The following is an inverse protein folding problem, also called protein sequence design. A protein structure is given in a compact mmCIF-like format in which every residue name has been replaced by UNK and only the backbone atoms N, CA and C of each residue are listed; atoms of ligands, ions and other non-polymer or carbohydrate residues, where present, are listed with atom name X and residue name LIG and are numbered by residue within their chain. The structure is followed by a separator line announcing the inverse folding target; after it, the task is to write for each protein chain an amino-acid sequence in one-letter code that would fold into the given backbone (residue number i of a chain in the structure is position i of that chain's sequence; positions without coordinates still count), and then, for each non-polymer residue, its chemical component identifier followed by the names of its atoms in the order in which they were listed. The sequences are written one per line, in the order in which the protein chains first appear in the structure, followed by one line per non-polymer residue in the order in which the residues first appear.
data_IF_467736979736
#
_entry.id   IF_467736979736
#
_cell.length_a   1.000
_cell.length_b   1.000
_cell.length_c   1.000
_cell.angle_alpha   90.00
_cell.angle_beta   90.00
_cell.angle_gamma   90.00
#
_symmetry.space_group_name_H-M   'P 1'
#
loop_
_entity.id
_entity.type
_entity.pdbx_description
1 polymer ?
#
# COMPACT_ATOMS: atom_id res chain seq x y z
N UNK A 1 -19.85 -8.85 -18.53
CA UNK A 1 -18.94 -7.20 -18.09
C UNK A 1 -17.85 -7.76 -18.23
N UNK A 2 -16.78 -6.91 -18.54
CA UNK A 2 -15.52 -6.98 -18.97
C UNK A 2 -14.67 -7.32 -18.24
N UNK A 3 -13.38 -8.37 -17.93
CA UNK A 3 -12.78 -8.42 -17.03
C UNK A 3 -11.25 -7.44 -16.97
N UNK A 4 -11.06 -6.90 -15.72
CA UNK A 4 -9.67 -6.06 -15.49
C UNK A 4 -8.56 -6.84 -16.73
N UNK A 5 -7.64 -6.22 -16.91
CA UNK A 5 -6.22 -6.47 -17.88
C UNK A 5 -5.15 -7.45 -16.85
N UNK A 6 -4.40 -8.04 -17.16
CA UNK A 6 -3.14 -8.51 -16.39
C UNK A 6 -2.21 -7.84 -15.41
N UNK A 7 -2.13 -6.61 -16.13
CA UNK A 7 -1.52 -5.40 -15.45
C UNK A 7 -1.79 -5.57 -14.46
N UNK A 8 -3.70 -5.22 -14.04
CA UNK A 8 -4.51 -4.90 -12.62
C UNK A 8 -4.33 -6.23 -11.64
N UNK A 9 -4.15 -7.65 -12.72
CA UNK A 9 -3.92 -8.22 -11.94
C UNK A 9 -2.73 -8.51 -11.15
N UNK A 10 -1.74 -8.52 -11.87
CA UNK A 10 -0.49 -8.85 -11.06
C UNK A 10 -0.35 -7.04 -10.47
N UNK A 11 -0.57 -6.20 -10.40
CA UNK A 11 -0.65 -5.10 -9.50
C UNK A 11 -1.17 -5.54 -8.16
N UNK A 12 -2.32 -6.29 -8.01
CA UNK A 12 -3.06 -6.47 -6.94
C UNK A 12 -2.15 -8.03 -6.84
N UNK A 13 -1.24 -8.72 -7.04
CA UNK A 13 -0.51 -9.57 -5.94
C UNK A 13 0.68 -8.88 -5.86
N UNK A 14 1.18 -8.14 -6.31
CA UNK A 14 2.08 -7.27 -5.50
C UNK A 14 1.85 -6.38 -4.55
N UNK A 15 1.05 -5.94 -4.63
CA UNK A 15 0.38 -5.25 -3.59
C UNK A 15 -0.19 -6.19 -2.33
N UNK A 16 -0.60 -7.65 -2.75
CA UNK A 16 -1.11 -7.92 -1.68
C UNK A 16 0.65 -8.71 -0.52
N UNK A 17 1.24 -8.74 -1.64
CA UNK A 17 2.81 -9.10 -0.70
C UNK A 17 3.18 -7.74 -0.38
N UNK A 18 3.41 -6.94 -0.66
CA UNK A 18 4.03 -5.84 -0.06
C UNK A 18 2.81 -5.24 1.54
N UNK A 19 2.04 -5.45 1.00
CA UNK A 19 0.64 -4.33 1.98
C UNK A 19 0.84 -5.28 3.19
N UNK A 20 1.07 -7.10 2.90
CA UNK A 20 1.21 -7.96 4.25
C UNK A 20 2.33 -7.78 4.60
N UNK A 21 3.73 -7.67 3.86
CA UNK A 21 4.75 -7.18 4.75
C UNK A 21 4.91 -6.52 5.79
N UNK A 22 4.30 -4.85 5.33
CA UNK A 22 4.77 -3.91 5.93
C UNK A 22 2.89 -3.72 7.18
N UNK A 23 2.09 -4.39 6.65
CA UNK A 23 0.73 -4.54 7.38
C UNK A 23 1.09 -5.99 8.62
N UNK A 24 1.59 -6.99 8.52
CA UNK A 24 1.80 -7.59 9.53
C UNK A 24 2.93 -7.56 10.40
N UNK A 25 3.86 -6.65 10.23
CA UNK A 25 5.05 -6.14 10.56
C UNK A 25 4.62 -4.91 11.40
N UNK A 26 3.50 -3.91 10.92
CA UNK A 26 3.36 -3.00 12.06
C UNK A 26 2.14 -3.08 12.50
N UNK A 27 1.00 -4.42 12.53
CA UNK A 27 0.42 -5.12 13.81
C UNK A 27 0.87 -5.96 14.55
N UNK A 28 2.02 -6.70 14.03
CA UNK A 28 2.69 -7.86 15.28
C UNK A 28 3.28 -7.61 15.73
N UNK A 29 4.62 -6.82 15.09
CA UNK A 29 5.91 -6.16 15.88
C UNK A 29 6.49 -5.67 15.70
N UNK A 30 5.56 -4.23 15.73
CA UNK A 30 5.94 -3.25 15.32
C UNK A 30 7.28 -2.55 15.75
N UNK A 31 8.13 -2.56 17.29
CA UNK A 31 8.66 -2.04 17.96
C UNK A 31 9.96 -2.66 16.81
N UNK A 32 9.91 -3.98 17.02
CA UNK A 32 11.35 -4.91 16.03
C UNK A 32 11.01 -4.56 14.48
N UNK A 33 10.25 -4.07 13.83
CA UNK A 33 9.93 -3.84 12.34
C UNK A 33 10.45 -2.28 12.53
N UNK A 34 10.13 -1.14 12.99
CA UNK A 34 11.10 0.22 13.42
C UNK A 34 12.30 -0.06 13.60
N UNK A 35 12.68 -0.84 14.69
CA UNK A 35 13.85 -0.83 14.98
C UNK A 35 14.95 -1.66 13.48
N UNK A 36 14.47 -2.21 12.69
CA UNK A 36 15.17 -2.66 11.90
C UNK A 36 15.54 -1.87 10.49
N UNK A 37 14.08 -1.31 10.29
CA UNK A 37 13.89 -0.05 9.73
C UNK A 37 14.89 1.03 9.94
N UNK A 38 15.68 1.08 11.29
CA UNK A 38 16.20 2.34 11.70
C UNK A 38 15.25 3.19 12.78
N UNK A 39 14.28 3.23 12.15
CA UNK A 39 13.44 4.30 13.02
C UNK A 39 13.43 3.70 14.82
N UNK A 40 13.24 4.82 15.53
CA UNK A 40 12.81 4.79 17.16
C UNK A 40 11.53 4.26 17.27
N UNK A 41 12.10 3.04 18.12
CA UNK A 41 11.02 2.25 18.78
C UNK A 41 10.03 3.12 19.95
N UNK A 42 9.07 3.38 19.00
CA UNK A 42 7.71 3.63 19.90
C UNK A 42 7.27 2.83 21.13
N UNK A 43 8.29 2.37 21.81
CA UNK A 43 7.72 1.42 22.51
C UNK A 43 6.22 1.26 22.93
N UNK A 44 5.40 0.73 23.03
CA UNK A 44 3.96 -0.02 23.12
C UNK A 44 2.93 1.24 22.45
N UNK A 45 3.60 2.03 21.44
CA UNK A 45 2.74 2.79 20.62
C UNK A 45 1.42 1.98 19.99
N UNK A 46 0.34 1.99 20.12
CA UNK A 46 -0.96 1.43 19.64
C UNK A 46 -1.47 1.83 18.47
N UNK A 47 -0.91 3.27 17.78
CA UNK A 47 -0.99 3.48 16.69
C UNK A 47 -0.58 2.81 15.69
N UNK A 48 1.05 2.34 15.94
CA UNK A 48 1.41 1.41 14.94
C UNK A 48 0.64 -0.29 14.56
N UNK A 49 -0.04 -0.45 15.38
CA UNK A 49 -1.04 -1.54 15.18
C UNK A 49 -2.29 -1.21 14.45
N UNK A 50 -2.89 -0.21 14.89
CA UNK A 50 -3.89 0.53 14.15
C UNK A 50 -3.46 0.72 12.82
N UNK A 51 -2.39 0.80 12.55
CA UNK A 51 -1.92 1.64 10.96
C UNK A 51 -1.28 0.26 10.40
N UNK A 52 -0.96 -0.62 11.11
CA UNK A 52 -0.94 -2.50 10.29
C UNK A 52 -2.07 -3.05 10.31
N UNK A 53 -3.38 -2.97 11.17
CA UNK A 53 -4.43 -3.86 10.36
C UNK A 53 -5.46 -2.78 9.42
N UNK A 54 -4.83 -1.33 9.17
CA UNK A 54 -5.31 -0.36 8.39
C UNK A 54 -4.92 -0.86 6.79
N UNK A 55 -3.49 -1.26 6.50
CA UNK A 55 -2.71 -1.74 5.77
C UNK A 55 -3.42 -3.04 5.58
N UNK A 56 -3.63 -3.85 6.35
CA UNK A 56 -4.48 -5.26 6.01
C UNK A 56 -5.48 -5.20 5.90
N UNK A 57 -6.36 -4.62 6.03
CA UNK A 57 -7.54 -4.28 5.59
C UNK A 57 -7.87 -4.04 4.29
N UNK A 58 -7.03 -2.62 3.56
CA UNK A 58 -6.77 -2.46 2.24
C UNK A 58 -5.92 -3.17 1.10
N UNK A 59 -4.99 -3.82 1.63
CA UNK A 59 -4.80 -4.89 0.80
C UNK A 59 -5.29 -6.78 1.00
N UNK A 60 -6.67 -6.84 1.53
CA UNK A 60 -7.39 -7.37 1.62
C UNK A 60 -8.09 -6.91 0.69
N UNK A 61 -8.56 -6.03 0.06
CA UNK A 61 -9.49 -5.22 -1.05
C UNK A 61 -8.81 -5.67 -2.62
N UNK A 62 -7.53 -6.04 -2.28
CA UNK A 62 -6.76 -6.68 -3.72
C UNK A 62 -6.73 -8.24 -3.72
N UNK A 63 -7.18 -9.01 -2.52
CA UNK A 63 -7.17 -10.64 -2.31
C UNK A 63 -8.93 -10.66 -2.58
N UNK A 64 -10.12 -9.54 -2.73
CA UNK A 64 -11.15 -9.79 -3.19
C UNK A 64 -10.76 -9.43 -4.54
N UNK A 65 -10.11 -8.47 -4.96
CA UNK A 65 -10.82 -8.04 -6.75
C UNK A 65 -9.68 -9.36 -7.61
N UNK A 66 -8.77 -10.14 -6.95
CA UNK A 66 -8.69 -11.20 -7.33
C UNK A 66 -9.98 -12.35 -7.24
N UNK A 67 -10.30 -12.63 -6.21
CA UNK A 67 -11.63 -13.91 -6.35
C UNK A 67 -12.60 -13.17 -7.56
N UNK A 68 -13.02 -11.81 -7.67
CA UNK A 68 -14.20 -10.84 -9.05
C UNK A 68 -13.33 -10.30 -9.39
N UNK A 69 -12.86 -11.02 -10.85
CA UNK A 69 -11.62 -10.17 -11.93
C UNK A 69 -12.71 -9.21 -12.60
N UNK A 70 -14.07 -8.87 -12.15
CA UNK A 70 -14.95 -7.52 -12.84
C UNK A 70 -14.56 -6.15 -12.76
N UNK A 71 -14.04 -5.44 -14.12
CA UNK A 71 -13.50 -3.97 -14.03
C UNK A 71 -14.91 -3.16 -12.77
N UNK A 72 -16.08 -3.39 -13.35
CA UNK A 72 -16.68 -2.53 -12.61
C UNK A 72 -17.24 -2.76 -11.17
N UNK A 73 -16.92 -3.76 -10.42
CA UNK A 73 -16.64 -4.20 -8.84
C UNK A 73 -15.68 -3.61 -8.55
N UNK A 74 -14.79 -3.97 -8.89
CA UNK A 74 -12.80 -3.60 -8.62
C UNK A 74 -12.96 -2.11 -8.67
N UNK A 75 -13.00 -1.23 -9.47
CA UNK A 75 -12.83 0.17 -9.90
C UNK A 75 -12.55 0.82 -8.55
N UNK A 76 -13.80 0.88 -7.45
CA UNK A 76 -13.82 1.50 -6.56
C UNK A 76 -12.72 1.12 -6.01
N UNK A 77 -12.34 0.02 -5.30
CA UNK A 77 -10.53 -0.07 -4.88
C UNK A 77 -9.63 0.23 -5.40
N UNK A 78 -9.43 0.57 -7.10
CA UNK A 78 -8.07 0.96 -7.31
C UNK A 78 -8.30 2.51 -7.31
N UNK A 79 -9.84 2.86 -7.42
CA UNK A 79 -9.60 4.64 -7.02
C UNK A 79 -9.55 5.03 -5.81
N UNK A 80 -9.01 3.88 -4.62
CA UNK A 80 -9.49 4.36 -3.42
C UNK A 80 -7.42 3.99 -2.89
N UNK A 81 -6.74 3.31 -4.03
CA UNK A 81 -5.69 3.10 -4.24
C UNK A 81 -4.86 3.77 -4.63
N UNK A 82 -5.80 4.61 -5.46
CA UNK A 82 -5.39 5.97 -6.10
C UNK A 82 -5.43 7.42 -5.40
N UNK A 83 -5.97 7.29 -4.01
CA UNK A 83 -6.00 8.43 -3.37
C UNK A 83 -5.42 7.90 -2.12
N UNK A 84 -5.20 6.55 -1.72
CA UNK A 84 -4.09 6.85 -0.20
C UNK A 84 -2.96 6.10 -0.84
N UNK A 85 -2.01 5.64 -1.57
CA UNK A 85 -0.93 6.01 -1.82
C UNK A 85 -0.26 6.85 -2.02
N UNK A 86 -0.25 8.19 -2.80
CA UNK A 86 -0.19 9.07 -3.02
C UNK A 86 0.14 9.86 -1.78
N UNK A 87 -1.13 9.71 -1.02
CA UNK A 87 -1.33 10.95 0.67
C UNK A 87 -0.09 10.33 1.51
N UNK A 88 -0.46 8.82 1.49
CA UNK A 88 0.84 8.23 2.18
C UNK A 88 2.38 8.27 1.88
N UNK A 89 2.68 8.57 0.44
CA UNK A 89 3.86 8.92 -0.07
C UNK A 89 4.17 10.49 0.57
N UNK A 90 3.37 11.84 0.59
CA UNK A 90 3.57 12.77 1.00
C UNK A 90 3.26 12.41 2.49
N UNK A 91 2.88 12.12 2.94
CA UNK A 91 2.57 11.94 4.68
C UNK A 91 4.04 11.49 5.34
N UNK A 92 4.98 10.42 4.49
CA UNK A 92 5.60 9.46 4.28
C UNK A 92 7.81 10.89 4.57
N UNK A 93 7.29 11.40 3.71
CA UNK A 93 7.84 12.58 2.90
C UNK A 93 8.00 13.48 3.82
N UNK A 94 6.72 14.39 3.96
CA UNK A 94 6.76 15.59 5.13
C UNK A 94 7.53 14.60 6.92
N UNK A 95 6.80 13.95 7.22
CA UNK A 95 7.69 13.30 8.52
C UNK A 95 8.96 12.63 8.43
N UNK A 96 9.35 12.53 7.38
CA UNK A 96 11.11 12.60 6.85
C UNK A 96 11.67 13.86 7.10
N UNK A 97 11.17 14.72 6.58
CA UNK A 97 11.42 16.14 6.52
C UNK A 97 11.36 17.00 7.80
N UNK A 98 10.73 16.88 8.73
CA UNK A 98 10.45 17.29 10.13
C UNK A 98 11.29 16.73 11.67
N UNK A 99 11.77 15.43 11.18
CA UNK A 99 12.64 14.48 11.97
C UNK A 99 14.27 14.17 11.56
N UNK A 100 14.74 13.85 11.91
CA UNK A 100 15.90 13.08 11.64
C UNK A 100 15.74 11.80 11.15
N UNK A 101 15.21 11.15 10.28
CA UNK A 101 14.71 9.72 10.20
C UNK A 101 16.11 9.07 9.49
N UNK A 102 15.96 7.69 9.36
CA UNK A 102 17.04 6.83 8.89
C UNK A 102 16.81 6.59 7.34
N UNK A 103 17.77 6.58 6.86
CA UNK A 103 17.84 6.47 5.20
C UNK A 103 16.90 5.30 4.34
N UNK A 104 16.77 3.88 5.57
CA UNK A 104 15.51 3.02 5.00
C UNK A 104 14.20 3.67 5.08
N UNK A 105 13.71 4.92 5.82
CA UNK A 105 12.59 4.82 5.58
C UNK A 105 12.43 5.31 4.02
N UNK A 106 13.27 5.56 3.06
CA UNK A 106 12.86 5.78 2.04
C UNK A 106 12.65 4.60 0.99
N UNK A 107 12.49 3.15 1.53
CA UNK A 107 12.20 1.75 1.36
C UNK A 107 11.02 2.47 1.07
N UNK A 108 9.84 2.79 2.05
CA UNK A 108 8.35 2.69 2.23
C UNK A 108 8.08 3.73 1.21
N UNK A 109 8.96 5.02 1.40
CA UNK A 109 8.06 5.86 0.45
C UNK A 109 8.25 5.26 -1.25
N UNK A 110 9.42 4.72 -1.61
CA UNK A 110 9.53 4.06 -3.06
C UNK A 110 8.75 2.69 -3.23
N UNK A 111 8.23 2.27 -2.47
CA UNK A 111 7.35 0.84 -2.47
C UNK A 111 5.61 1.73 -2.60
N UNK A 112 5.59 2.74 -1.96
CA UNK A 112 4.34 3.32 -1.94
C UNK A 112 3.81 4.14 -3.38
N UNK A 113 5.00 4.87 -4.04
CA UNK A 113 5.41 5.69 -4.97
C UNK A 113 5.14 4.71 -6.50
N UNK A 114 5.79 3.65 -6.01
CA UNK A 114 5.90 2.47 -7.02
C UNK A 114 4.61 1.87 -7.03
N UNK A 115 3.87 1.35 -5.80
CA UNK A 115 2.39 0.50 -6.04
C UNK A 115 1.60 2.06 -6.66
N UNK A 116 1.86 3.30 -6.43
CA UNK A 116 1.04 4.13 -6.96
C UNK A 116 1.07 4.61 -8.47
N UNK A 117 2.49 4.50 -8.66
CA UNK A 117 2.35 4.16 -10.36
C UNK A 117 1.58 2.73 -11.11
N UNK A 118 1.60 1.52 -10.27
CA UNK A 118 1.23 0.38 -11.14
C UNK A 118 -0.30 0.54 -11.02
N UNK A 119 -1.02 1.24 -10.22
CA UNK A 119 -2.29 1.33 -9.61
C UNK A 119 -2.67 2.23 -11.01
N UNK A 120 -2.00 3.45 -11.29
CA UNK A 120 -2.16 4.70 -12.11
C UNK A 120 -2.12 4.18 -13.42
N UNK A 121 -1.28 3.06 -13.86
CA UNK A 121 -1.16 2.93 -15.48
C UNK A 121 -2.29 2.25 -15.83
N UNK A 122 -2.83 0.68 -14.38
CA UNK A 122 -3.92 -0.23 -14.75
C UNK A 122 -4.72 0.49 -14.82
N UNK A 123 -5.30 1.77 -14.17
CA UNK A 123 -6.20 2.48 -14.38
C UNK A 123 -6.67 2.78 -15.84
N UNK A 124 -5.86 3.84 -15.95
CA UNK A 124 -5.83 4.55 -17.16
C UNK A 124 -5.66 4.15 -18.44
N UNK A 125 -4.81 2.43 -18.72
CA UNK A 125 -5.21 1.27 -19.41
C UNK A 125 -6.64 0.71 -19.59
N UNK A 126 -7.16 0.30 -18.31
CA UNK A 126 -8.71 0.57 -18.47
C UNK A 126 -10.05 1.41 -18.85
N UNK A 127 -9.88 2.12 -18.33
CA UNK A 127 -10.61 3.47 -19.02
C UNK A 127 -10.43 3.78 -20.51
N UNK A 128 -9.10 3.90 -21.14
CA UNK A 128 -8.72 3.56 -22.44
C UNK A 128 -9.51 3.07 -23.84
N UNK A 129 -9.77 1.24 -23.07
CA UNK A 129 -10.34 -0.07 -23.92
C UNK A 129 -11.77 0.48 -23.31
N UNK A 130 -12.33 0.96 -23.12
CA UNK A 130 -13.83 0.97 -22.48
C UNK A 130 -14.45 2.45 -22.68
#
# INVERSE_FOLDING_TARGET
MAEYSNWLRNTFIIHIVIGFIFGLSFFFIPDLFSSFIGWEPEIFDPINRVFGAAIIGLTSGSILALLDPDWEKVKILVRIELVWLPLGVIAMIFGMFTSDYPVFGWVNVLALAFLFVLFSVGYYKEISQK
#
